data_IF_335507731015
#
_entry.id   IF_335507731015
#
_cell.length_a   1.000
_cell.length_b   1.000
_cell.length_c   1.000
_cell.angle_alpha   90.00
_cell.angle_beta   90.00
_cell.angle_gamma   90.00
#
_symmetry.space_group_name_H-M   'P 1'
#
loop_
_entity.id
_entity.type
_entity.pdbx_description
1 polymer ?
#
# COMPACT_ATOMS: atom_id res chain seq x y z
N UNK A 1 -17.53 34.76 63.43
CA UNK A 1 -16.75 34.36 61.86
C UNK A 1 -17.00 35.31 61.04
N UNK A 2 -16.38 35.91 60.41
CA UNK A 2 -16.57 36.72 58.74
C UNK A 2 -16.79 35.70 58.09
N UNK A 3 -18.11 35.64 57.49
CA UNK A 3 -18.08 34.71 56.30
C UNK A 3 -17.36 35.26 55.03
N UNK A 4 -16.51 34.51 54.71
CA UNK A 4 -16.00 34.73 53.13
C UNK A 4 -16.82 35.14 52.24
N UNK A 5 -17.41 35.95 51.42
CA UNK A 5 -18.52 36.30 50.81
C UNK A 5 -17.29 35.79 49.17
N UNK A 6 -17.68 34.76 48.80
CA UNK A 6 -17.16 34.57 46.86
C UNK A 6 -18.20 35.26 46.59
N UNK A 7 -17.53 36.35 45.89
CA UNK A 7 -18.19 37.29 45.04
C UNK A 7 -17.90 36.68 43.38
N UNK A 8 -18.36 35.21 43.17
CA UNK A 8 -18.29 34.83 41.49
C UNK A 8 -18.39 35.94 40.51
N UNK A 9 -17.27 36.14 39.89
CA UNK A 9 -17.55 37.03 39.14
C UNK A 9 -17.60 36.27 37.65
N UNK A 10 -19.10 36.39 37.56
CA UNK A 10 -19.98 35.53 36.68
C UNK A 10 -19.60 35.52 35.01
N UNK A 11 -18.75 37.13 34.86
CA UNK A 11 -18.19 37.15 33.41
C UNK A 11 -17.07 36.39 33.38
N UNK A 12 -16.32 36.54 34.21
CA UNK A 12 -14.73 35.74 34.46
C UNK A 12 -15.28 34.06 34.23
N UNK A 13 -16.07 33.50 35.14
CA UNK A 13 -16.79 31.94 34.37
C UNK A 13 -17.22 31.93 33.37
N UNK A 14 -17.45 32.83 32.72
CA UNK A 14 -18.16 32.68 31.08
C UNK A 14 -16.97 32.43 30.47
N UNK A 15 -16.35 33.15 30.64
CA UNK A 15 -15.04 33.64 29.95
C UNK A 15 -14.21 32.33 30.04
N UNK A 16 -13.98 31.81 31.13
CA UNK A 16 -12.92 30.51 31.20
C UNK A 16 -13.84 29.28 30.77
N UNK A 17 -15.17 29.36 30.70
CA UNK A 17 -15.86 28.17 30.01
C UNK A 17 -15.78 28.50 28.44
N UNK A 18 -15.67 29.54 28.40
CA UNK A 18 -15.46 29.55 26.70
C UNK A 18 -14.04 29.27 25.84
N UNK A 19 -12.92 29.76 27.25
CA UNK A 19 -11.97 28.99 26.96
C UNK A 19 -11.56 27.92 26.89
N UNK A 20 -12.06 27.03 28.19
CA UNK A 20 -12.15 25.46 27.98
C UNK A 20 -12.93 24.87 26.66
N UNK A 21 -13.96 25.56 26.06
CA UNK A 21 -14.39 25.07 24.68
C UNK A 21 -13.81 25.35 23.57
N UNK A 22 -13.10 26.19 23.39
CA UNK A 22 -12.27 26.53 22.28
C UNK A 22 -10.79 25.95 22.35
N UNK A 23 -10.33 25.16 23.55
CA UNK A 23 -9.11 24.52 23.67
C UNK A 23 -9.73 22.94 23.73
N UNK A 24 -10.89 22.62 23.96
CA UNK A 24 -11.44 21.08 23.38
C UNK A 24 -11.56 21.12 21.66
N UNK A 25 -12.19 21.94 21.22
CA UNK A 25 -12.16 21.91 19.85
C UNK A 25 -10.46 21.71 19.26
N UNK A 26 -9.72 22.90 20.12
CA UNK A 26 -8.77 23.38 19.36
C UNK A 26 -7.91 21.88 19.37
N UNK A 27 -7.57 20.99 20.33
CA UNK A 27 -7.33 19.66 20.68
C UNK A 27 -8.31 18.46 19.61
N UNK A 28 -9.44 18.97 19.45
CA UNK A 28 -9.87 17.69 18.47
C UNK A 28 -9.08 18.01 17.10
N UNK A 29 -9.47 19.03 16.77
CA UNK A 29 -8.46 19.55 15.26
C UNK A 29 -7.22 19.30 15.26
N UNK A 30 -6.33 19.43 16.00
CA UNK A 30 -4.83 19.14 16.38
C UNK A 30 -4.67 17.38 16.40
N UNK A 31 -5.90 16.41 17.20
CA UNK A 31 -5.51 15.11 16.74
C UNK A 31 -6.10 14.53 15.49
N UNK A 32 -7.03 15.15 14.94
CA UNK A 32 -7.65 15.29 13.56
C UNK A 32 -6.34 15.42 12.35
N UNK A 33 -5.66 16.68 12.50
CA UNK A 33 -4.46 17.16 11.78
C UNK A 33 -3.41 15.73 12.08
N UNK A 34 -3.29 15.74 13.13
CA UNK A 34 -2.13 14.75 13.67
C UNK A 34 -2.03 13.06 12.97
N UNK A 35 -3.92 12.42 13.08
CA UNK A 35 -3.94 11.46 12.32
C UNK A 35 -4.09 11.67 10.68
N UNK A 36 -4.10 12.67 10.05
CA UNK A 36 -3.69 13.14 8.61
C UNK A 36 -2.75 12.98 8.20
N UNK A 37 -1.67 14.41 9.02
CA UNK A 37 -0.65 13.63 9.25
C UNK A 37 0.30 12.17 8.73
N UNK A 38 0.13 11.77 9.92
CA UNK A 38 0.55 10.34 10.38
C UNK A 38 0.03 9.55 9.35
N UNK A 39 -1.23 9.70 8.55
CA UNK A 39 -1.43 8.80 7.07
C UNK A 39 -0.80 9.49 5.95
N UNK A 40 -0.03 10.33 6.10
CA UNK A 40 0.37 11.07 4.81
C UNK A 40 2.01 10.69 5.12
N UNK A 41 2.21 10.34 6.32
CA UNK A 41 4.01 9.86 6.35
C UNK A 41 4.14 8.08 5.74
N UNK A 42 3.09 7.85 4.89
CA UNK A 42 2.94 6.87 4.11
C UNK A 42 3.58 5.90 3.08
N UNK A 43 4.93 6.51 2.36
CA UNK A 43 5.46 5.80 1.57
C UNK A 43 6.46 4.71 2.26
N UNK A 44 5.39 3.42 2.37
CA UNK A 44 6.63 1.86 2.62
C UNK A 44 6.96 1.38 1.93
N UNK A 45 8.23 0.91 1.77
CA UNK A 45 8.76 -0.02 1.12
C UNK A 45 8.33 -1.80 1.83
N UNK A 46 8.02 -2.61 0.60
CA UNK A 46 7.67 -3.58 0.81
C UNK A 46 8.75 -4.60 -0.02
N UNK A 47 9.57 -5.43 0.68
CA UNK A 47 10.21 -6.41 0.06
C UNK A 47 9.68 -8.08 0.57
N UNK A 48 9.81 -9.09 -0.29
CA UNK A 48 9.66 -10.53 0.16
C UNK A 48 10.10 -11.42 -1.42
N UNK A 49 9.89 -12.56 -0.87
CA UNK A 49 9.93 -13.45 -1.74
C UNK A 49 8.80 -14.60 -1.83
N UNK A 50 8.56 -14.77 -3.19
CA UNK A 50 7.58 -16.01 -3.48
C UNK A 50 7.95 -17.33 -3.75
N UNK A 51 8.05 -18.56 -3.53
CA UNK A 51 8.03 -19.64 -4.18
C UNK A 51 7.14 -20.38 -4.30
N UNK A 52 6.95 -20.84 -5.80
CA UNK A 52 5.77 -21.62 -6.26
C UNK A 52 5.99 -22.79 -7.36
N UNK A 53 4.94 -23.69 -7.96
CA UNK A 53 4.90 -24.43 -9.19
C UNK A 53 5.10 -23.49 -10.34
N UNK A 54 5.98 -22.99 -10.67
CA UNK A 54 5.62 -21.56 -11.88
C UNK A 54 5.31 -22.28 -13.43
N UNK A 55 5.70 -23.51 -13.66
CA UNK A 55 5.36 -23.98 -14.82
C UNK A 55 4.18 -24.53 -15.14
N UNK A 56 3.48 -24.87 -14.07
CA UNK A 56 2.36 -25.61 -14.24
C UNK A 56 1.37 -25.00 -14.27
N UNK A 57 1.25 -23.91 -13.29
CA UNK A 57 -0.17 -22.89 -13.54
C UNK A 57 0.59 -21.41 -13.13
N UNK A 58 -0.36 -20.83 -13.46
CA UNK A 58 -0.23 -19.32 -13.09
C UNK A 58 0.14 -19.06 -12.05
N UNK A 59 1.10 -18.42 -11.10
CA UNK A 59 0.94 -18.82 -9.61
C UNK A 59 1.22 -17.28 -9.33
N UNK A 60 0.46 -16.87 -7.99
CA UNK A 60 1.03 -15.42 -7.26
C UNK A 60 1.72 -15.10 -7.02
N UNK A 61 2.68 -14.34 -7.24
CA UNK A 61 3.79 -13.64 -6.62
C UNK A 61 3.36 -12.64 -5.30
N UNK A 62 2.76 -11.75 -5.64
CA UNK A 62 2.09 -10.86 -4.27
C UNK A 62 0.72 -10.27 -4.67
N UNK A 63 0.01 -10.07 -3.69
CA UNK A 63 -1.05 -9.31 -3.56
C UNK A 63 -1.16 -7.92 -2.62
N UNK A 64 -0.96 -6.68 -3.40
CA UNK A 64 -0.59 -5.70 -2.84
C UNK A 64 -2.01 -4.42 -2.47
N UNK A 65 -2.05 -4.67 -1.54
CA UNK A 65 -3.48 -3.06 -1.40
C UNK A 65 -4.32 -4.19 -0.47
N UNK A 66 -5.26 -4.11 0.04
CA UNK A 66 -6.63 -4.32 0.25
C UNK A 66 -7.86 -3.90 -0.16
N UNK A 67 -8.97 -4.88 0.38
CA UNK A 67 -10.64 -4.31 -0.34
C UNK A 67 -11.01 -2.94 0.22
N UNK A 68 -11.20 -2.65 -0.37
CA UNK A 68 -11.91 -1.01 -0.36
C UNK A 68 -10.47 0.12 0.16
N UNK A 69 -9.38 0.04 0.07
CA UNK A 69 -8.50 0.40 0.27
C UNK A 69 -8.05 1.41 -1.06
N UNK A 70 -7.03 2.97 -0.73
CA UNK A 70 -7.20 3.48 -2.09
C UNK A 70 -5.43 3.52 -1.76
N UNK A 71 -4.96 3.03 -2.97
CA UNK A 71 -3.24 2.99 -2.70
C UNK A 71 -2.73 3.84 -3.90
N UNK A 72 -1.30 4.02 -3.32
CA UNK A 72 -0.91 4.53 -4.88
C UNK A 72 0.94 3.54 -4.83
N UNK A 73 0.80 2.85 -6.18
CA UNK A 73 2.25 2.08 -6.16
C UNK A 73 3.41 2.71 -6.65
N UNK A 74 4.18 3.34 -6.36
CA UNK A 74 5.40 3.72 -6.92
C UNK A 74 5.92 3.62 -7.33
N UNK A 75 6.42 2.17 -7.12
CA UNK A 75 7.41 1.07 -8.05
C UNK A 75 7.14 -0.27 -8.09
N UNK A 76 6.78 -1.05 -8.49
CA UNK A 76 7.34 -2.66 -8.64
C UNK A 76 8.59 -3.23 -9.76
N UNK A 77 9.29 -3.81 -8.73
CA UNK A 77 10.49 -4.55 -9.31
C UNK A 77 9.88 -6.12 -8.98
N UNK A 78 10.40 -7.10 -10.24
CA UNK A 78 10.21 -8.90 -9.89
C UNK A 78 11.91 -8.88 -9.77
N UNK A 79 12.39 -10.07 -9.41
CA UNK A 79 13.91 -10.44 -9.82
C UNK A 79 13.28 -11.91 -9.90
N UNK A 80 13.44 -12.10 -11.27
CA UNK A 80 13.72 -13.66 -11.98
C UNK A 80 15.24 -14.46 -12.23
N UNK A 81 16.32 -13.73 -11.06
CA UNK A 81 17.09 -14.39 -10.93
C UNK A 81 17.61 -15.93 -10.61
N UNK A 82 16.79 -16.06 -9.98
CA UNK A 82 16.60 -17.84 -10.08
C UNK A 82 15.55 -18.71 -11.17
N UNK A 83 15.57 -18.23 -11.57
CA UNK A 83 14.57 -18.74 -13.14
C UNK A 83 15.60 -19.31 -14.52
N UNK A 84 15.50 -19.92 -15.24
CA UNK A 84 16.45 -20.10 -16.61
C UNK A 84 14.99 -20.40 -17.55
N UNK A 85 13.78 -20.44 -17.34
CA UNK A 85 12.25 -20.16 -18.41
C UNK A 85 12.94 -19.16 -19.74
N UNK A 86 12.91 -19.34 -20.47
CA UNK A 86 12.94 -18.73 -22.08
C UNK A 86 11.67 -17.63 -22.13
N UNK A 87 10.59 -18.30 -21.45
CA UNK A 87 9.64 -17.56 -21.66
C UNK A 87 8.35 -17.44 -20.50
N UNK A 88 8.79 -16.37 -19.80
CA UNK A 88 8.08 -16.12 -18.37
C UNK A 88 7.38 -14.99 -18.37
N UNK A 89 6.12 -15.40 -18.28
CA UNK A 89 5.11 -14.74 -17.89
C UNK A 89 4.62 -13.83 -16.94
N UNK A 90 4.49 -12.80 -16.55
CA UNK A 90 4.37 -11.64 -15.78
C UNK A 90 2.89 -11.13 -16.55
N UNK A 91 2.05 -11.11 -14.92
CA UNK A 91 0.55 -10.22 -15.20
C UNK A 91 0.13 -9.95 -13.83
N UNK A 92 -0.35 -8.64 -14.38
CA UNK A 92 -1.27 -7.93 -13.16
C UNK A 92 -2.86 -8.11 -13.52
N UNK A 93 -3.59 -8.13 -12.61
CA UNK A 93 -4.81 -8.43 -12.48
C UNK A 93 -5.39 -6.98 -11.62
N UNK A 94 -6.13 -6.45 -11.70
CA UNK A 94 -7.36 -5.58 -10.74
C UNK A 94 -8.46 -5.31 -10.63
N UNK A 95 -9.14 -4.86 -9.91
CA UNK A 95 -10.53 -5.06 -10.39
C UNK A 95 -10.94 -3.65 -10.98
N UNK A 96 -11.65 -4.13 -11.91
CA UNK A 96 -12.47 -3.11 -12.80
C UNK A 96 -13.88 -3.31 -12.97
N UNK A 97 -14.81 -2.25 -12.29
CA UNK A 97 -16.01 -2.09 -12.48
C UNK A 97 -16.77 -3.75 -11.35
N UNK A 98 -15.99 -3.89 -10.10
CA UNK A 98 -16.10 -4.71 -9.55
C UNK A 98 -15.23 -6.53 -9.69
N UNK A 99 -15.08 -6.64 -10.79
CA UNK A 99 -14.86 -7.73 -11.45
C UNK A 99 -12.99 -7.73 -11.55
N UNK A 100 -12.36 -8.52 -10.97
CA UNK A 100 -11.25 -8.62 -11.49
C UNK A 100 -10.50 -9.01 -12.91
N UNK A 101 -9.95 -8.41 -13.52
CA UNK A 101 -9.02 -7.83 -14.65
C UNK A 101 -8.21 -7.70 -15.08
N UNK A 102 -7.22 -8.76 -15.90
CA UNK A 102 -6.14 -8.60 -16.29
C UNK A 102 -5.94 -7.43 -17.09
N UNK A 103 -4.78 -6.45 -16.53
CA UNK A 103 -5.08 -5.10 -17.23
C UNK A 103 -3.46 -5.43 -17.71
N UNK A 104 -2.43 -6.04 -17.78
CA UNK A 104 -1.10 -6.21 -17.66
C UNK A 104 -0.28 -7.50 -18.16
N UNK A 105 0.41 -7.78 -19.38
CA UNK A 105 0.68 -9.25 -19.37
C UNK A 105 2.06 -9.29 -20.43
N UNK A 106 2.70 -9.10 -19.61
CA UNK A 106 4.51 -8.91 -20.73
C UNK A 106 5.01 -10.60 -20.67
N UNK A 107 5.97 -11.08 -21.60
CA UNK A 107 6.93 -12.27 -21.36
C UNK A 107 8.38 -11.48 -21.11
N UNK A 108 9.08 -12.18 -20.83
CA UNK A 108 10.51 -12.45 -20.40
C UNK A 108 11.01 -13.47 -20.44
N UNK A 109 12.48 -13.22 -20.82
CA UNK A 109 13.51 -13.84 -21.10
C UNK A 109 14.53 -14.40 -20.05
N UNK A 110 14.77 -15.16 -18.86
CA UNK A 110 15.52 -14.94 -17.96
C UNK A 110 16.86 -15.49 -18.27
N UNK A 111 17.15 -16.13 -19.23
CA UNK A 111 18.70 -16.27 -20.28
C UNK A 111 18.59 -15.03 -20.85
N UNK A 112 18.19 -13.74 -21.54
CA UNK A 112 19.11 -13.23 -21.96
C UNK A 112 18.25 -11.48 -21.22
N UNK A 113 17.31 -11.44 -20.62
CA UNK A 113 16.73 -10.31 -20.52
C UNK A 113 17.65 -10.10 -18.92
N UNK A 114 16.91 -8.81 -18.29
CA UNK A 114 17.79 -8.29 -17.24
C UNK A 114 16.95 -8.80 -15.91
N UNK A 115 17.60 -9.47 -14.97
CA UNK A 115 16.86 -9.77 -14.17
C UNK A 115 16.05 -9.30 -13.04
N UNK A 116 16.64 -8.03 -12.97
CA UNK A 116 15.63 -7.17 -12.28
C UNK A 116 14.42 -6.53 -13.37
N UNK A 117 13.24 -6.47 -13.08
CA UNK A 117 12.35 -6.32 -13.98
C UNK A 117 11.55 -5.48 -13.48
N UNK A 118 11.65 -3.80 -14.03
CA UNK A 118 10.49 -2.94 -13.70
C UNK A 118 9.79 -3.01 -14.08
N UNK A 119 8.32 -3.92 -13.33
CA UNK A 119 6.72 -4.38 -14.36
C UNK A 119 6.22 -2.85 -13.57
N UNK A 120 6.17 -2.12 -12.36
CA UNK A 120 5.43 -1.06 -12.82
C UNK A 120 6.75 0.13 -12.57
N UNK A 121 6.98 1.02 -13.33
CA UNK A 121 8.13 2.21 -13.34
C UNK A 121 7.09 2.99 -13.19
N UNK A 122 7.03 4.19 -11.78
CA UNK A 122 6.11 5.64 -11.84
C UNK A 122 4.46 5.12 -10.94
N UNK A 123 4.22 6.01 -10.94
CA UNK A 123 3.11 5.90 -9.83
C UNK A 123 1.59 5.27 -10.39
N UNK A 124 1.02 4.62 -9.52
CA UNK A 124 -0.48 3.75 -10.44
C UNK A 124 -1.34 3.69 -9.17
N UNK A 125 -2.07 4.42 -8.90
CA UNK A 125 -3.14 4.41 -8.22
C UNK A 125 -3.74 3.31 -8.58
N UNK A 126 -4.10 1.98 -7.35
CA UNK A 126 -5.10 0.84 -7.13
C UNK A 126 -6.24 1.28 -6.16
N UNK A 127 -7.29 0.88 -6.44
CA UNK A 127 -8.69 0.64 -5.60
C UNK A 127 -8.67 -0.61 -5.63
N UNK A 128 -8.29 -1.24 -4.59
CA UNK A 128 -8.56 -2.67 -3.39
C UNK A 128 -7.27 -2.96 -4.10
N UNK A 129 -7.22 -4.74 -4.39
CA UNK A 129 -6.17 -5.17 -4.19
C UNK A 129 -6.03 -5.55 -5.60
N UNK A 130 -4.04 -5.19 -5.93
CA UNK A 130 -3.26 -5.30 -7.57
C UNK A 130 -3.07 -7.18 -7.30
N UNK A 131 -3.19 -8.11 -7.89
CA UNK A 131 -2.47 -9.30 -8.15
C UNK A 131 -1.72 -9.78 -8.70
N UNK A 132 -0.33 -9.61 -8.47
CA UNK A 132 0.95 -10.16 -9.79
C UNK A 132 0.67 -11.50 -9.90
N UNK A 133 0.76 -12.23 -10.71
CA UNK A 133 1.07 -13.55 -10.66
C UNK A 133 2.32 -13.81 -11.92
N UNK A 134 2.82 -15.15 -11.82
CA UNK A 134 4.07 -15.19 -12.67
C UNK A 134 3.48 -16.80 -13.32
N UNK A 135 4.49 -17.12 -14.64
CA UNK A 135 4.29 -18.36 -14.89
C UNK A 135 5.69 -18.56 -16.13
N UNK A 136 6.08 -19.83 -16.05
CA UNK A 136 7.23 -20.14 -16.88
C UNK A 136 6.76 -20.94 -17.87
N UNK A 137 7.47 -21.00 -18.80
CA UNK A 137 7.57 -22.23 -19.82
C UNK A 137 8.80 -23.27 -18.92
N UNK A 138 9.32 -23.35 -18.14
CA UNK A 138 10.41 -24.39 -17.58
C UNK A 138 10.46 -25.11 -16.35
N UNK A 139 10.56 -26.42 -16.60
CA UNK A 139 10.19 -26.97 -15.02
C UNK A 139 11.15 -27.03 -14.00
N UNK A 140 12.53 -26.40 -14.35
CA UNK A 140 13.37 -26.27 -13.60
C UNK A 140 13.08 -24.98 -12.80
N UNK A 141 12.25 -23.98 -13.01
CA UNK A 141 11.77 -23.01 -12.07
C UNK A 141 10.98 -22.99 -11.27
N UNK A 142 10.37 -24.53 -11.15
CA UNK A 142 9.38 -24.71 -10.12
C UNK A 142 10.02 -25.05 -8.41
N UNK A 143 9.52 -24.61 -8.24
CA UNK A 143 10.36 -24.09 -6.18
C UNK A 143 11.62 -23.41 -6.20
N UNK A 144 11.63 -22.65 -7.18
CA UNK A 144 12.33 -21.71 -7.43
C UNK A 144 11.86 -19.81 -6.65
N UNK A 145 12.68 -18.94 -5.87
CA UNK A 145 12.13 -18.22 -5.61
C UNK A 145 11.93 -16.95 -6.88
N UNK A 146 11.15 -16.47 -6.64
CA UNK A 146 11.16 -15.13 -7.07
C UNK A 146 10.65 -13.49 -6.01
N UNK A 147 11.92 -12.83 -5.99
CA UNK A 147 11.51 -11.89 -5.26
C UNK A 147 11.07 -10.75 -5.55
N UNK A 148 10.23 -10.09 -5.21
CA UNK A 148 9.98 -8.48 -5.03
C UNK A 148 9.85 -7.52 -4.20
N UNK A 149 9.98 -6.25 -4.77
CA UNK A 149 10.17 -5.14 -4.24
C UNK A 149 9.17 -4.33 -4.83
N UNK A 150 8.15 -3.55 -3.83
CA UNK A 150 7.31 -2.16 -4.28
C UNK A 150 7.34 -1.19 -3.33
N UNK A 151 7.06 0.19 -3.67
CA UNK A 151 6.44 1.15 -2.66
C UNK A 151 4.86 1.49 -2.59
N UNK A 152 4.52 1.79 -1.92
CA UNK A 152 3.59 1.74 -1.74
C UNK A 152 2.97 2.86 -0.35
N UNK A 153 1.80 3.80 -1.56
CA UNK A 153 1.52 4.94 -0.44
C UNK A 153 -0.30 5.05 -0.15
N UNK A 154 -0.54 5.17 0.95
CA UNK A 154 -1.96 4.36 1.02
C UNK A 154 -2.18 5.97 0.82
N UNK A 155 -3.68 6.57 0.20
CA UNK A 155 -4.18 7.47 -0.50
C UNK A 155 -5.09 7.52 0.54
N UNK A 156 -5.03 9.21 1.27
CA UNK A 156 -6.65 9.42 2.73
C UNK A 156 -7.89 9.73 1.71
N UNK A 157 -9.45 8.99 2.35
CA UNK A 157 -10.04 8.82 1.79
C UNK A 157 -11.33 9.88 1.89
#
# INVERSE_FOLDING_TARGET
MPGEFYVENKAEKVSLETVESSLAELNTKADAIKVRTDNLAGENPWQGATTADWQTVEANVVSIGAAGIRNKIHDLTLSIHNLVGTQIRVRLYKKVNGTERKVYEQSFDATSDPVGLPIINGSWAIHGVLRVTLQSNNAADNGKAVDYDYMLEKMLS
#
